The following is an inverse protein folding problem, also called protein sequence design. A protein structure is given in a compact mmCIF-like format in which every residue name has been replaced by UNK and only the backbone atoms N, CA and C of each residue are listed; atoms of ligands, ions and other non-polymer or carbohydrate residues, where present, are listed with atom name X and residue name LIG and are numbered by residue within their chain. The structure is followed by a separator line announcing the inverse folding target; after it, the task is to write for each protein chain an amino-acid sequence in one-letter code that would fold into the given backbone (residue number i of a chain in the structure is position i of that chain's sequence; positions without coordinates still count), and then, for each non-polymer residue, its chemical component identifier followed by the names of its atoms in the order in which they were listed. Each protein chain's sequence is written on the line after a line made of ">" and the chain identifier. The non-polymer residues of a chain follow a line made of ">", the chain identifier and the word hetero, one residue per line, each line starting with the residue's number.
data_IF_141504019239
#
_entry.id   IF_141504019239
#
_cell.length_a   1.000
_cell.length_b   1.000
_cell.length_c   1.000
_cell.angle_alpha   90.00
_cell.angle_beta   90.00
_cell.angle_gamma   90.00
#
_symmetry.space_group_name_H-M   'P 1'
#
loop_
_entity.id
_entity.type
_entity.pdbx_description
1 polymer ?
#
# COMPACT_ATOMS: atom_id res chain seq x y z
N UNK A 1 2.25 -22.15 0.57
CA UNK A 1 0.97 -20.69 0.50
C UNK A 1 0.05 -21.07 -0.09
N UNK A 2 0.38 -21.67 -1.45
CA UNK A 2 -0.95 -21.56 -2.61
C UNK A 2 -1.87 -23.03 -2.10
N UNK A 3 -1.34 -23.78 -1.64
CA UNK A 3 -1.80 -25.50 -1.33
C UNK A 3 -2.94 -25.41 -0.29
N UNK A 4 -2.30 -24.31 1.03
CA UNK A 4 -2.58 -24.05 2.41
C UNK A 4 -4.22 -22.90 1.28
N UNK A 5 -4.03 -22.08 0.89
CA UNK A 5 -5.19 -21.33 0.23
C UNK A 5 -6.25 -22.45 -0.38
N UNK A 6 -5.38 -23.29 -1.14
CA UNK A 6 -6.43 -24.50 -1.79
C UNK A 6 -7.72 -25.47 -0.78
N UNK A 7 -6.68 -25.57 0.40
CA UNK A 7 -6.44 -26.52 1.20
C UNK A 7 -7.63 -26.02 2.63
N UNK A 8 -7.97 -24.35 2.13
CA UNK A 8 -8.53 -23.49 3.30
C UNK A 8 -8.06 -23.72 4.42
N UNK A 9 -6.52 -24.03 4.52
CA UNK A 9 -6.13 -23.72 5.91
C UNK A 9 -5.39 -22.40 5.90
N UNK A 10 -5.72 -21.45 5.15
CA UNK A 10 -5.31 -20.22 5.13
C UNK A 10 -6.80 -19.74 4.49
N UNK A 11 -7.09 -18.64 5.14
CA UNK A 11 -8.31 -17.62 4.87
C UNK A 11 -7.81 -16.29 4.84
N UNK A 12 -7.87 -15.52 3.47
CA UNK A 12 -7.85 -13.91 3.41
C UNK A 12 -8.99 -13.11 3.55
N UNK A 13 -9.31 -12.52 4.38
CA UNK A 13 -10.54 -11.69 4.62
C UNK A 13 -10.26 -10.12 4.31
N UNK A 14 -10.99 -9.12 3.16
CA UNK A 14 -10.91 -8.07 3.16
C UNK A 14 -12.02 -7.14 4.09
N UNK A 15 -11.31 -6.32 4.79
CA UNK A 15 -12.05 -5.82 6.13
C UNK A 15 -12.99 -4.51 5.19
N UNK A 16 -12.93 -4.18 4.06
CA UNK A 16 -13.59 -3.27 3.80
C UNK A 16 -13.28 -1.63 4.10
N UNK A 17 -12.20 -1.51 4.39
CA UNK A 17 -11.60 -0.37 4.84
C UNK A 17 -10.86 0.08 6.23
N UNK A 18 -10.17 0.67 6.36
CA UNK A 18 -8.98 0.72 7.84
C UNK A 18 -10.25 0.81 9.08
N UNK A 19 -11.58 1.46 8.87
CA UNK A 19 -12.11 1.34 10.28
C UNK A 19 -12.90 0.12 10.65
N UNK A 20 -12.65 -0.88 9.71
CA UNK A 20 -13.50 -1.95 9.73
C UNK A 20 -12.43 -3.40 10.13
N UNK A 21 -10.87 -2.81 10.17
CA UNK A 21 -10.22 -3.82 10.46
C UNK A 21 -9.90 -4.38 12.07
N UNK A 22 -10.64 -3.59 12.79
CA UNK A 22 -11.13 -4.14 14.37
C UNK A 22 -12.03 -5.24 14.00
N UNK A 23 -13.35 -4.82 13.57
CA UNK A 23 -14.17 -5.92 14.09
C UNK A 23 -14.29 -6.94 13.24
N UNK A 24 -13.32 -7.08 12.06
CA UNK A 24 -13.20 -8.44 11.24
C UNK A 24 -12.00 -8.96 11.80
N UNK A 25 -10.97 -8.51 12.75
CA UNK A 25 -9.98 -9.37 13.47
C UNK A 25 -10.55 -10.24 14.70
N UNK A 26 -12.16 -9.40 15.10
CA UNK A 26 -13.03 -9.74 16.62
C UNK A 26 -13.56 -11.09 15.98
N UNK A 27 -14.06 -10.57 14.56
CA UNK A 27 -15.11 -12.02 14.12
C UNK A 27 -14.00 -13.22 13.85
N UNK A 28 -12.81 -12.57 13.21
CA UNK A 28 -11.89 -14.39 12.92
C UNK A 28 -11.19 -14.51 14.29
N UNK A 29 -11.02 -13.76 15.38
CA UNK A 29 -10.87 -14.16 16.38
C UNK A 29 -11.82 -15.70 17.07
N UNK A 30 -13.09 -14.75 17.15
CA UNK A 30 -14.22 -15.43 17.86
C UNK A 30 -14.18 -17.21 16.87
N UNK A 31 -13.82 -16.96 15.75
CA UNK A 31 -13.92 -18.13 15.04
C UNK A 31 -12.42 -19.08 14.81
N UNK A 32 -11.50 -18.71 15.80
CA UNK A 32 -10.47 -19.54 15.42
C UNK A 32 -10.15 -20.13 16.48
N UNK A 33 -9.24 -21.42 16.29
CA UNK A 33 -8.88 -21.93 17.56
C UNK A 33 -7.69 -21.39 18.28
N UNK A 34 -7.28 -20.41 17.63
CA UNK A 34 -6.41 -19.96 18.36
C UNK A 34 -5.91 -18.63 17.47
N UNK A 35 -5.50 -17.52 18.72
CA UNK A 35 -5.69 -16.01 18.21
C UNK A 35 -4.38 -15.14 17.54
N UNK A 36 -3.33 -16.55 17.61
CA UNK A 36 -2.12 -16.22 17.21
C UNK A 36 -1.94 -16.57 15.37
N UNK A 37 -3.10 -17.90 15.01
CA UNK A 37 -3.26 -17.98 14.01
C UNK A 37 -4.33 -16.51 12.70
N UNK A 38 -4.54 -15.71 13.92
CA UNK A 38 -4.92 -14.68 13.00
C UNK A 38 -3.88 -12.94 12.96
N UNK A 39 -4.16 -12.47 11.72
CA UNK A 39 -2.85 -11.50 11.53
C UNK A 39 -3.98 -10.67 10.73
N UNK A 40 -3.46 -9.53 10.45
CA UNK A 40 -3.83 -8.35 9.50
C UNK A 40 -3.34 -8.08 9.20
N UNK A 41 -3.27 -6.92 7.90
CA UNK A 41 -2.55 -6.31 7.10
C UNK A 41 -3.04 -4.71 6.99
N UNK A 42 -2.35 -3.93 6.82
CA UNK A 42 -2.55 -2.69 6.57
C UNK A 42 -1.88 -1.42 6.00
N UNK A 43 -2.16 -0.92 4.50
CA UNK A 43 -1.68 0.45 4.33
C UNK A 43 -1.04 1.16 5.42
N UNK A 44 -0.09 1.95 5.05
CA UNK A 44 0.61 3.04 6.43
C UNK A 44 -0.21 3.99 6.47
N UNK A 45 -0.47 4.74 4.99
CA UNK A 45 -1.00 6.28 4.95
C UNK A 45 -0.09 7.20 5.59
N UNK A 46 1.31 6.93 5.23
CA UNK A 46 2.76 7.51 5.54
C UNK A 46 2.68 8.56 4.41
N UNK A 47 2.65 10.02 4.88
CA UNK A 47 2.78 11.26 4.24
C UNK A 47 4.15 11.15 3.79
N UNK A 48 5.26 11.07 4.95
CA UNK A 48 6.74 10.48 5.00
C UNK A 48 7.22 8.99 5.49
N UNK A 49 8.87 8.71 5.38
CA UNK A 49 9.29 7.74 6.10
C UNK A 49 8.66 7.98 7.81
N UNK A 50 8.93 9.12 8.38
CA UNK A 50 9.07 8.90 9.68
C UNK A 50 7.62 9.41 10.04
N UNK A 51 6.30 9.54 9.36
CA UNK A 51 4.85 9.92 9.46
C UNK A 51 4.18 9.00 10.31
N UNK A 52 4.26 8.99 11.57
CA UNK A 52 3.08 8.55 12.42
C UNK A 52 1.54 8.84 11.85
N UNK A 53 0.96 8.03 11.05
CA UNK A 53 -0.22 8.26 10.63
C UNK A 53 -1.45 7.76 11.67
N UNK A 54 -2.87 8.22 11.51
CA UNK A 54 -4.03 7.88 11.82
C UNK A 54 -3.81 6.28 11.94
N UNK A 55 -4.08 6.04 10.61
CA UNK A 55 -3.93 4.42 10.94
C UNK A 55 -2.86 3.30 11.26
N UNK A 56 -1.09 4.09 11.42
CA UNK A 56 -0.24 3.28 12.33
C UNK A 56 -0.66 3.15 13.98
N UNK A 57 -1.26 4.47 14.27
CA UNK A 57 -2.01 4.45 15.39
C UNK A 57 -2.90 3.18 16.10
N UNK A 58 -3.86 3.40 14.41
CA UNK A 58 -5.31 2.44 15.08
C UNK A 58 -4.21 0.88 15.22
N UNK A 59 -3.70 0.41 14.19
CA UNK A 59 -3.37 -0.23 14.06
C UNK A 59 -2.84 -1.53 15.39
N UNK A 60 -1.47 -0.54 15.43
CA UNK A 60 -1.03 -0.83 17.02
C UNK A 60 -1.96 -1.08 17.94
N UNK A 61 -3.03 -0.09 18.17
CA UNK A 61 -3.71 0.02 19.26
C UNK A 61 -4.35 -1.56 18.97
N UNK A 62 -5.08 -1.72 17.96
CA UNK A 62 -5.31 -3.67 18.00
C UNK A 62 -4.72 -4.54 18.08
N UNK A 63 -3.20 -4.13 17.69
CA UNK A 63 -2.13 -4.98 17.74
C UNK A 63 -2.15 -5.44 19.56
N UNK A 64 -2.30 -4.54 20.04
CA UNK A 64 -2.19 -4.45 21.50
C UNK A 64 -3.36 -4.97 22.29
N UNK A 65 -4.63 -4.96 22.19
CA UNK A 65 -6.34 -5.01 22.09
C UNK A 65 -6.44 -6.26 21.87
N UNK A 66 -6.28 -6.70 21.10
CA UNK A 66 -6.80 -7.56 20.50
C UNK A 66 -5.58 -9.16 20.52
N UNK A 67 -4.40 -8.42 21.00
CA UNK A 67 -3.22 -10.24 20.89
C UNK A 67 -2.70 -10.50 19.93
N UNK A 68 -2.87 -9.55 18.10
CA UNK A 68 -2.49 -10.25 16.97
C UNK A 68 -1.38 -9.67 16.88
N UNK A 69 -0.77 -10.24 15.30
CA UNK A 69 0.05 -9.63 14.90
C UNK A 69 -0.98 -8.61 13.44
N UNK A 70 -0.17 -7.28 13.91
CA UNK A 70 -0.52 -6.72 12.50
C UNK A 70 0.45 -6.29 12.11
N UNK A 71 0.67 -6.01 10.82
CA UNK A 71 1.72 -5.72 9.09
C UNK A 71 1.37 -4.33 8.96
N UNK A 72 1.92 -3.50 8.80
CA UNK A 72 1.65 -1.97 8.60
C UNK A 72 2.65 -2.03 7.44
N UNK A 73 2.23 -2.01 6.19
CA UNK A 73 3.16 -1.55 5.08
C UNK A 73 4.08 -0.38 4.97
N UNK A 74 5.14 -0.61 5.06
CA UNK A 74 6.57 0.39 4.82
C UNK A 74 5.86 2.12 3.83
N UNK A 75 5.55 1.48 2.65
CA UNK A 75 4.70 2.82 1.71
C UNK A 75 3.49 2.88 2.11
N UNK A 76 3.20 4.29 2.05
CA UNK A 76 1.43 5.18 1.71
C UNK A 76 0.94 4.10 2.08
N UNK A 77 0.86 3.47 0.27
CA UNK A 77 -0.51 2.44 0.00
C UNK A 77 0.06 0.81 -0.73
N UNK A 78 -1.22 0.33 -1.01
CA UNK A 78 -0.53 -1.29 -1.33
C UNK A 78 -0.04 -0.50 -3.06
N UNK A 79 -0.56 0.82 -3.56
CA UNK A 79 -0.95 0.60 -5.00
C UNK A 79 1.19 1.25 -5.18
N UNK A 80 1.61 1.78 -4.30
CA UNK A 80 2.94 1.75 -4.43
C UNK A 80 3.57 0.68 -4.29
N UNK A 81 3.26 -0.53 -4.54
CA UNK A 81 4.45 -1.49 -4.69
C UNK A 81 4.24 -2.04 -6.10
N UNK A 82 3.16 -1.11 -6.87
CA UNK A 82 2.74 -1.93 -8.37
C UNK A 82 4.36 -1.26 -8.97
N UNK A 83 4.92 -2.75 -9.96
CA UNK A 83 5.54 -2.45 -10.90
C UNK A 83 5.21 -1.10 -11.76
N UNK A 84 6.29 -0.93 -12.48
CA UNK A 84 6.93 0.29 -13.42
C UNK A 84 5.68 0.20 -13.99
N UNK A 85 5.50 -1.22 -14.83
CA UNK A 85 5.04 -1.57 -16.25
C UNK A 85 3.30 -1.37 -15.85
N UNK A 86 3.30 -2.09 -14.51
CA UNK A 86 1.85 -1.98 -13.98
C UNK A 86 0.98 -0.16 -13.76
N UNK A 87 1.82 0.53 -13.29
CA UNK A 87 1.64 2.14 -13.32
C UNK A 87 1.79 2.49 -14.69
N UNK A 88 2.53 2.12 -15.95
CA UNK A 88 2.15 2.60 -17.30
C UNK A 88 0.46 2.51 -17.65
N UNK A 89 0.15 1.15 -17.03
CA UNK A 89 -1.19 0.82 -17.81
C UNK A 89 -2.26 1.29 -17.21
N UNK A 90 -1.96 2.65 -16.51
CA UNK A 90 -3.20 3.49 -15.72
C UNK A 90 -3.62 4.26 -17.42
N UNK A 91 -2.93 4.01 -18.37
CA UNK A 91 -3.45 5.32 -19.32
C UNK A 91 -3.55 6.89 -19.22
N UNK A 92 -2.58 7.53 -17.66
CA UNK A 92 -2.56 8.60 -17.73
C UNK A 92 -0.99 9.04 -17.82
N UNK A 93 -0.72 8.82 -19.23
CA UNK A 93 1.11 8.67 -19.44
C UNK A 93 1.60 10.27 -19.04
N UNK A 94 0.75 11.06 -18.92
CA UNK A 94 1.77 12.34 -18.46
C UNK A 94 2.06 12.24 -17.02
N UNK A 95 1.28 11.90 -16.37
CA UNK A 95 1.35 11.37 -14.57
C UNK A 95 2.16 10.67 -14.41
N UNK A 96 2.01 9.43 -15.40
CA UNK A 96 2.99 8.62 -15.07
C UNK A 96 5.27 8.83 -15.98
N UNK A 97 4.65 9.97 -16.97
CA UNK A 97 6.09 10.07 -17.05
C UNK A 97 6.36 11.32 -16.26
N UNK A 98 5.84 12.19 -15.07
CA UNK A 98 6.23 12.64 -13.62
C UNK A 98 6.91 12.05 -12.77
N UNK A 99 5.86 11.07 -12.43
CA UNK A 99 5.99 9.85 -11.63
C UNK A 99 7.35 9.09 -11.52
N UNK A 100 7.79 8.64 -12.77
CA UNK A 100 9.27 8.47 -13.00
C UNK A 100 10.38 8.86 -12.99
N UNK A 101 10.09 10.53 -12.33
CA UNK A 101 11.11 11.14 -12.66
C UNK A 101 11.84 11.29 -10.84
N UNK A 102 10.37 11.18 -9.82
CA UNK A 102 10.56 10.77 -8.68
C UNK A 102 11.89 10.34 -8.02
N UNK A 103 12.46 10.22 -7.04
CA UNK A 103 13.01 9.15 -6.51
C UNK A 103 12.35 7.92 -6.12
N UNK A 104 12.90 6.99 -5.47
CA UNK A 104 12.23 5.70 -4.92
C UNK A 104 11.17 6.08 -3.57
N UNK A 105 12.36 6.73 -2.56
CA UNK A 105 11.38 7.39 -1.36
C UNK A 105 10.19 8.16 -1.72
N UNK A 106 10.93 8.87 -2.43
CA UNK A 106 9.73 10.07 -3.21
C UNK A 106 7.84 8.93 -3.49
N UNK A 107 8.58 7.84 -4.72
CA UNK A 107 7.95 7.22 -4.96
C UNK A 107 6.84 6.91 -3.60
N UNK A 108 7.72 6.32 -2.72
CA UNK A 108 6.58 5.55 -1.77
C UNK A 108 5.88 5.77 -0.86
N UNK A 109 6.00 7.31 -0.89
CA UNK A 109 4.95 8.04 -0.16
C UNK A 109 3.93 9.48 -0.88
N UNK A 110 4.05 9.00 -2.31
CA UNK A 110 3.40 9.63 -3.28
C UNK A 110 1.66 8.71 -3.23
N UNK A 111 0.73 9.65 -3.26
CA UNK A 111 -0.82 9.36 -3.27
C UNK A 111 -0.95 9.25 -4.73
N UNK A 112 -1.33 7.96 -4.98
CA UNK A 112 -1.10 6.91 -6.21
C UNK A 112 -2.74 7.90 -6.67
N UNK A 113 -3.78 7.39 -5.73
CA UNK A 113 -4.93 7.70 -6.28
C UNK A 113 -4.98 9.12 -6.71
N UNK A 114 -5.27 10.15 -5.94
CA UNK A 114 -5.47 11.73 -6.20
C UNK A 114 -3.78 12.67 -6.07
N UNK A 115 -2.76 12.31 -6.38
CA UNK A 115 -1.64 13.13 -5.97
C UNK A 115 -1.57 14.08 -5.40
N UNK A 116 -0.97 15.18 -5.71
CA UNK A 116 -1.42 16.78 -5.17
C UNK A 116 -2.13 17.36 -5.39
N UNK A 117 -2.96 17.98 -4.39
CA UNK A 117 -4.13 18.72 -4.49
C UNK A 117 -3.80 20.24 -5.22
N UNK A 118 -5.14 20.78 -5.88
CA UNK A 118 -5.13 22.22 -6.13
C UNK A 118 -6.05 22.75 -5.06
N UNK A 119 -5.09 24.09 -5.18
CA UNK A 119 -5.88 25.21 -4.09
C UNK A 119 -7.16 25.91 -5.09
N UNK A 120 -8.19 26.13 -4.24
CA UNK A 120 -8.91 26.99 -5.32
C UNK A 120 -8.50 27.98 -6.14
N UNK A 121 -7.20 28.58 -5.73
CA UNK A 121 -6.93 29.63 -6.98
C UNK A 121 -6.25 28.70 -7.93
N UNK A 122 -6.10 27.41 -8.29
CA UNK A 122 -5.36 26.91 -9.31
C UNK A 122 -3.74 26.43 -8.31
N UNK A 123 -3.27 26.89 -7.63
CA UNK A 123 -2.04 26.42 -7.42
C UNK A 123 -1.85 25.53 -6.76
N UNK A 124 -0.84 24.55 -7.05
CA UNK A 124 -0.63 23.26 -6.21
C UNK A 124 -0.14 23.23 -4.62
N UNK A 125 -0.63 22.10 -4.45
CA UNK A 125 -0.83 22.25 -3.03
C UNK A 125 0.37 20.96 -2.35
N UNK A 126 1.29 21.19 -1.76
CA UNK A 126 1.80 19.85 -1.28
C UNK A 126 1.59 19.88 0.37
N UNK A 127 1.24 18.65 0.97
CA UNK A 127 1.27 19.05 2.18
C UNK A 127 2.22 19.40 3.11
N UNK A 128 2.26 20.57 4.20
CA UNK A 128 3.16 20.75 5.02
C UNK A 128 4.16 19.68 5.85
N UNK A 129 3.47 18.47 5.70
CA UNK A 129 4.31 17.37 6.40
C UNK A 129 4.96 16.80 4.71
N UNK A 130 4.58 16.72 3.75
CA UNK A 130 5.78 16.45 2.27
C UNK A 130 6.34 16.85 1.83
N UNK A 131 6.10 18.86 2.53
CA UNK A 131 7.66 19.61 1.27
C UNK A 131 8.88 18.91 1.63
N UNK A 132 9.15 18.63 2.48
CA UNK A 132 10.46 18.36 2.56
C UNK A 132 10.97 17.20 1.80
N UNK A 133 10.55 16.42 1.88
CA UNK A 133 10.60 15.01 0.90
C UNK A 133 10.36 15.35 -0.78
N UNK A 134 9.54 16.36 -0.71
CA UNK A 134 9.36 16.93 -2.37
C UNK A 134 10.24 18.07 -2.85
N UNK A 135 10.94 18.52 -2.06
CA UNK A 135 11.59 19.57 -2.31
C UNK A 135 12.63 20.00 -3.37
N UNK A 136 13.66 18.89 -3.35
CA UNK A 136 14.06 18.37 -4.85
C UNK A 136 14.01 18.49 -6.43
N UNK A 137 12.24 18.29 -6.13
CA UNK A 137 11.74 17.62 -7.60
C UNK A 137 11.24 18.92 -8.20
N UNK A 138 11.36 19.41 -9.33
CA UNK A 138 11.01 20.48 -10.13
C UNK A 138 9.67 20.76 -10.27
N UNK A 139 9.27 21.84 -9.99
CA UNK A 139 7.42 22.62 -9.80
C UNK A 139 6.81 22.07 -11.16
N UNK A 140 7.51 22.13 -12.36
CA UNK A 140 7.27 21.32 -13.39
C UNK A 140 6.64 20.05 -13.55
N UNK A 141 7.13 18.87 -12.64
CA UNK A 141 6.94 17.79 -12.30
C UNK A 141 5.89 17.78 -11.19
N UNK A 142 6.06 18.20 -10.64
CA UNK A 142 4.59 18.36 -9.10
C UNK A 142 3.83 18.30 -10.05
N UNK A 143 3.34 19.95 -10.71
CA UNK A 143 2.23 20.05 -10.98
C UNK A 143 1.72 19.21 -11.85
N UNK A 144 2.48 18.06 -12.56
CA UNK A 144 1.74 16.77 -13.58
C UNK A 144 1.27 15.97 -12.78
N UNK A 145 2.02 15.93 -11.36
CA UNK A 145 1.32 15.27 -9.79
C UNK A 145 0.19 15.34 -9.61
N UNK A 146 -0.29 16.76 -10.08
CA UNK A 146 -1.54 16.67 -9.45
C UNK A 146 -2.73 16.23 -10.00
N UNK A 147 -3.51 15.50 -9.13
CA UNK A 147 -4.98 15.05 -9.32
C UNK A 147 -5.06 13.09 -9.40
N UNK A 148 -2.92 12.88 -9.19
CA UNK A 148 -3.04 11.27 -9.60
C UNK A 148 -3.55 10.50 -10.70
N UNK A 149 -3.39 9.34 -9.98
CA UNK A 149 -3.95 8.18 -11.46
C UNK A 149 -5.02 7.73 -11.62
N UNK A 150 -6.25 7.92 -10.43
CA UNK A 150 -7.55 8.42 -9.80
C UNK A 150 -7.61 7.03 -9.55
N UNK A 151 -9.31 6.59 -8.68
CA UNK A 151 -9.47 6.25 -8.40
C UNK A 151 -9.32 4.31 -8.93
N UNK A 152 -9.07 4.24 -9.84
CA UNK A 152 -9.39 2.84 -10.79
C UNK A 152 -7.85 1.33 -10.19
N UNK A 153 -6.99 1.99 -9.10
CA UNK A 153 -5.92 1.91 -9.24
C UNK A 153 -5.78 0.36 -8.32
N UNK A 154 -6.62 -0.19 -7.63
CA UNK A 154 -6.81 -1.37 -7.21
C UNK A 154 -7.13 -2.38 -8.13
N UNK A 155 -8.03 -1.52 -9.54
CA UNK A 155 -7.87 -2.75 -10.58
C UNK A 155 -6.71 -3.44 -11.35
N UNK A 156 -6.05 -2.67 -10.86
CA UNK A 156 -4.22 -3.26 -11.90
C UNK A 156 -3.94 -4.38 -10.97
N UNK A 157 -4.10 -4.71 -10.02
CA UNK A 157 -3.41 -5.80 -9.13
C UNK A 157 -4.45 -7.18 -9.54
N UNK A 158 -5.39 -7.03 -10.65
CA UNK A 158 -6.44 -7.94 -11.57
C UNK A 158 -6.08 -7.54 -12.77
N UNK A 159 -5.88 -8.39 -13.69
CA UNK A 159 -6.10 -8.84 -15.27
C UNK A 159 -7.80 -8.99 -15.48
N UNK A 160 -8.01 -8.76 -16.67
CA UNK A 160 -9.35 -8.76 -17.26
C UNK A 160 -10.12 -10.69 -17.51
N UNK A 161 -8.92 -11.17 -16.60
CA UNK A 161 -9.54 -12.65 -17.11
C UNK A 161 -9.94 -12.96 -15.09
N UNK A 162 -9.48 -12.29 -14.53
CA UNK A 162 -9.29 -11.99 -12.84
C UNK A 162 -8.38 -12.74 -12.72
N UNK A 163 -6.96 -12.77 -13.34
CA UNK A 163 -5.55 -13.38 -12.69
C UNK A 163 -4.79 -12.12 -12.50
N UNK A 164 -3.76 -12.54 -11.54
CA UNK A 164 -2.73 -11.48 -11.50
C UNK A 164 -1.85 -11.16 -13.09
N UNK A 165 -2.34 -10.09 -13.13
CA UNK A 165 -1.55 -9.65 -13.93
C UNK A 165 0.25 -10.21 -14.58
N UNK A 166 0.46 -10.08 -15.80
CA UNK A 166 2.18 -10.69 -16.07
C UNK A 166 3.09 -10.12 -15.68
N UNK A 167 2.94 -8.61 -15.36
CA UNK A 167 3.84 -7.83 -14.92
C UNK A 167 3.94 -7.78 -13.28
N UNK A 168 2.98 -8.53 -12.68
CA UNK A 168 3.25 -8.03 -11.05
C UNK A 168 3.60 -10.00 -10.88
N UNK A 169 5.22 -10.08 -10.83
CA UNK A 169 6.22 -11.02 -10.60
C UNK A 169 6.66 -10.63 -8.94
N UNK A 170 7.14 -11.50 -8.24
CA UNK A 170 7.52 -11.90 -6.89
C UNK A 170 8.77 -10.63 -7.30
N UNK A 171 9.12 -11.43 -8.27
CA UNK A 171 10.83 -10.10 -8.72
C UNK A 171 10.52 -8.54 -9.21
N UNK A 172 9.54 -8.38 -9.57
CA UNK A 172 8.93 -6.86 -9.63
C UNK A 172 8.18 -6.30 -8.60
N UNK A 173 7.87 -7.12 -7.88
CA UNK A 173 7.42 -6.36 -6.42
C UNK A 173 8.55 -5.89 -5.79
N UNK A 174 9.67 -7.19 -5.59
CA UNK A 174 10.53 -7.22 -4.32
C UNK A 174 11.67 -5.46 -5.46
N UNK A 175 11.36 -5.74 -6.26
CA UNK A 175 12.88 -4.49 -6.94
C UNK A 175 11.41 -3.32 -6.78
N UNK A 176 10.30 -2.97 -6.41
CA UNK A 176 9.96 -1.72 -5.76
C UNK A 176 10.25 -1.64 -4.11
N UNK A 177 11.02 -2.60 -3.52
CA UNK A 177 10.88 -2.35 -2.23
C UNK A 177 12.46 -2.12 -1.58
N UNK A 178 12.97 -1.24 -2.60
CA UNK A 178 14.34 -0.66 -2.13
C UNK A 178 14.50 0.14 -0.71
N UNK A 179 13.37 1.07 -0.57
CA UNK A 179 13.63 1.62 0.76
C UNK A 179 13.82 0.59 2.16
N UNK A 180 12.70 -0.47 2.00
CA UNK A 180 12.85 -1.29 2.96
C UNK A 180 12.89 -2.63 2.38
N UNK A 181 14.16 -3.39 1.80
CA UNK A 181 14.28 -5.01 1.31
C UNK A 181 13.71 -5.74 2.53
N UNK A 182 13.22 -6.61 1.69
CA UNK A 182 12.74 -8.34 2.53
C UNK A 182 11.47 -7.51 3.74
N UNK A 183 10.83 -6.86 2.91
CA UNK A 183 9.31 -6.14 3.82
C UNK A 183 8.60 -7.55 3.68
N UNK A 184 8.05 -7.60 2.37
CA UNK A 184 6.78 -8.70 1.98
C UNK A 184 7.66 -10.30 2.23
N UNK A 185 8.57 -10.04 2.24
CA UNK A 185 9.16 -12.00 2.49
C UNK A 185 9.24 -11.93 4.24
N UNK A 186 9.33 -11.01 4.86
CA UNK A 186 9.07 -10.68 6.67
C UNK A 186 7.80 -11.15 6.42
N UNK A 187 6.71 -10.71 5.99
CA UNK A 187 5.57 -10.75 6.37
C UNK A 187 4.92 -12.07 6.00
N UNK A 188 5.31 -12.46 4.49
CA UNK A 188 5.25 -14.05 3.71
C UNK A 188 5.54 -14.90 5.05
N UNK A 189 6.71 -14.99 5.60
CA UNK A 189 7.53 -15.72 6.25
C UNK A 189 6.06 -15.74 7.95
N UNK A 190 5.58 -14.53 8.59
CA UNK A 190 5.00 -14.72 9.56
C UNK A 190 3.53 -15.50 8.98
N UNK A 191 2.89 -15.03 7.74
CA UNK A 191 2.01 -16.17 7.34
C UNK A 191 2.36 -17.50 7.33
N UNK A 192 3.44 -18.34 6.89
CA UNK A 192 3.73 -19.21 6.91
C UNK A 192 4.18 -20.01 8.40
N UNK A 193 4.50 -19.07 9.16
CA UNK A 193 4.91 -19.74 10.33
C UNK A 193 3.43 -20.07 11.27
N UNK A 194 2.36 -19.53 10.92
CA UNK A 194 0.72 -20.36 11.55
C UNK A 194 0.47 -21.82 10.56
N UNK A 195 0.77 -21.44 9.19
CA UNK A 195 0.46 -22.74 8.86
C UNK A 195 0.22 -24.24 9.67
#
# INVERSE_FOLDING_TARGET
>A
MAEALERKWLKIEHAGGGGNIRKKAEECIAGAVDKGRVQALSDSDRLHPDHESTTIRTMRKIASELGIRVHILHKRDSENYLPHEGVDHYGRKTVYRAFRQLNEQQKDYYDMKSGFRRKSDGTLEIPAEQEQIYADVPRAVLEKLAGGFGDRQNMLFQGVDGKVPHYITKTQIEARCVTKPEELTSILDAVERML
#
